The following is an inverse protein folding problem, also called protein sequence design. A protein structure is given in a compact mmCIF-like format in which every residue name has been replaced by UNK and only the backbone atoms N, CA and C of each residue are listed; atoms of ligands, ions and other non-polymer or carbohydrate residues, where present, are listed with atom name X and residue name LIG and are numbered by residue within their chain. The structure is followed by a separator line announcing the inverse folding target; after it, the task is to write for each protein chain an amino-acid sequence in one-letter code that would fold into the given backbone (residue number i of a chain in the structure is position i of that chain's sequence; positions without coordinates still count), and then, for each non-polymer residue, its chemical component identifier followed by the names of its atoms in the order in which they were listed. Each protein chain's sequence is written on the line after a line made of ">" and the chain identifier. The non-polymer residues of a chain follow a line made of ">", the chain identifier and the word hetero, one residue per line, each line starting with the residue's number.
data_IF_257082606207
#
_entry.id   IF_257082606207
#
_cell.length_a   1.000
_cell.length_b   1.000
_cell.length_c   1.000
_cell.angle_alpha   90.00
_cell.angle_beta   90.00
_cell.angle_gamma   90.00
#
_symmetry.space_group_name_H-M   'P 1'
#
loop_
_entity.id
_entity.type
_entity.pdbx_description
1 polymer ?
#
# COMPACT_ATOMS: atom_id res chain seq x y z
N UNK A 1 41.42 -24.45 -12.37
CA UNK A 1 40.52 -23.19 -11.86
C UNK A 1 40.93 -21.85 -12.18
N UNK A 2 40.38 -20.86 -12.21
CA UNK A 2 40.96 -19.04 -12.92
C UNK A 2 40.68 -18.59 -11.91
N UNK A 3 41.24 -18.40 -10.94
CA UNK A 3 41.05 -16.86 -10.50
C UNK A 3 40.95 -15.59 -11.19
N UNK A 4 40.16 -14.93 -10.94
CA UNK A 4 39.69 -13.59 -11.70
C UNK A 4 40.15 -12.41 -10.52
N UNK A 5 40.30 -12.74 -8.96
CA UNK A 5 40.30 -11.48 -8.34
C UNK A 5 40.71 -11.67 -6.95
N UNK A 6 41.63 -11.23 -6.16
CA UNK A 6 41.00 -11.77 -5.04
C UNK A 6 39.80 -10.70 -3.80
N UNK A 7 39.30 -11.20 -3.04
CA UNK A 7 38.30 -10.42 -2.65
C UNK A 7 38.61 -10.68 -0.76
N UNK A 8 38.20 -9.56 -0.35
CA UNK A 8 38.55 -9.67 1.72
C UNK A 8 37.06 -9.38 1.91
N UNK A 9 37.02 -10.32 3.34
CA UNK A 9 35.91 -10.31 4.12
C UNK A 9 36.09 -9.65 5.18
N UNK A 10 34.90 -9.13 6.12
CA UNK A 10 35.25 -8.70 7.24
C UNK A 10 35.79 -9.49 8.67
N UNK A 11 36.18 -11.10 8.47
CA UNK A 11 36.81 -11.83 8.82
C UNK A 11 38.38 -11.53 8.50
N UNK A 12 38.89 -11.17 7.44
CA UNK A 12 39.96 -10.66 7.09
C UNK A 12 40.36 -9.32 7.55
N UNK A 13 39.86 -8.08 7.55
CA UNK A 13 39.98 -7.00 7.55
C UNK A 13 39.29 -6.27 8.90
N UNK A 14 39.69 -4.77 9.10
CA UNK A 14 39.12 -4.29 9.74
C UNK A 14 38.74 -2.74 9.30
N UNK A 15 37.39 -2.00 10.16
CA UNK A 15 37.98 -0.90 9.56
C UNK A 15 38.72 0.31 10.65
N UNK A 16 39.50 1.06 9.98
CA UNK A 16 40.61 2.05 11.02
C UNK A 16 39.80 3.30 11.41
N UNK A 17 39.90 3.29 13.24
CA UNK A 17 39.06 4.06 13.61
C UNK A 17 39.31 5.38 12.95
N UNK A 18 38.33 6.43 12.95
CA UNK A 18 38.96 7.76 12.78
C UNK A 18 37.97 8.99 13.66
N UNK A 19 38.59 10.22 13.27
CA UNK A 19 37.23 10.96 13.75
C UNK A 19 36.26 11.58 13.57
N UNK A 20 35.37 11.64 14.22
CA UNK A 20 33.97 11.34 13.65
C UNK A 20 33.17 12.65 14.56
N UNK A 21 32.60 13.47 14.01
CA UNK A 21 31.59 15.17 14.70
C UNK A 21 30.44 14.42 14.49
N UNK A 22 29.75 13.18 14.20
CA UNK A 22 28.50 12.78 13.81
C UNK A 22 27.95 12.16 15.08
N UNK A 23 27.56 12.02 15.55
CA UNK A 23 26.38 11.64 16.44
C UNK A 23 25.59 10.62 16.08
N UNK A 24 25.34 8.99 16.43
CA UNK A 24 24.80 7.88 16.14
C UNK A 24 23.48 8.35 16.25
N UNK A 25 23.21 8.82 16.23
CA UNK A 25 21.39 9.46 16.01
C UNK A 25 21.41 10.31 14.67
N UNK A 26 22.24 11.37 14.32
CA UNK A 26 22.19 11.60 12.98
C UNK A 26 23.10 11.30 11.86
N UNK A 27 23.25 10.22 12.05
CA UNK A 27 24.31 8.93 11.06
C UNK A 27 22.89 8.97 9.73
N UNK A 28 22.86 9.22 8.94
CA UNK A 28 22.16 8.75 7.72
C UNK A 28 22.50 7.52 7.06
N UNK A 29 22.08 6.47 6.81
CA UNK A 29 22.43 4.74 6.57
C UNK A 29 22.21 4.91 5.56
N UNK A 30 21.12 5.89 4.50
CA UNK A 30 20.52 5.64 3.21
C UNK A 30 22.00 4.93 2.19
N UNK A 31 21.65 4.12 1.77
CA UNK A 31 22.57 3.86 0.60
C UNK A 31 21.73 3.74 -0.75
N UNK A 32 23.06 3.76 -1.85
CA UNK A 32 22.42 3.03 -3.61
C UNK A 32 22.60 1.54 -3.37
N UNK A 33 20.98 1.00 -3.90
CA UNK A 33 21.62 -0.52 -4.29
C UNK A 33 21.66 -0.70 -5.64
N UNK A 34 21.09 0.31 -6.65
CA UNK A 34 21.37 0.08 -7.63
C UNK A 34 21.77 1.68 -8.60
N UNK A 35 22.00 1.53 -9.79
CA UNK A 35 21.58 3.46 -10.10
C UNK A 35 20.65 4.10 -10.27
N UNK A 36 19.38 3.34 -9.76
CA UNK A 36 18.40 3.77 -9.50
C UNK A 36 17.33 3.79 -8.36
N UNK A 37 17.65 2.67 -7.50
CA UNK A 37 17.14 2.18 -6.68
C UNK A 37 18.23 2.63 -5.14
N UNK A 38 17.23 3.87 -4.30
CA UNK A 38 17.83 3.54 -3.06
C UNK A 38 17.14 2.88 -1.98
N UNK A 39 17.77 2.81 -1.29
CA UNK A 39 17.43 2.12 0.45
C UNK A 39 17.85 2.98 1.27
N UNK A 40 16.71 3.12 2.57
CA UNK A 40 17.11 4.33 3.65
C UNK A 40 17.84 3.13 4.63
N UNK A 41 17.78 1.97 5.04
CA UNK A 41 19.26 1.23 5.66
C UNK A 41 19.67 0.32 4.63
N UNK A 42 20.81 -0.08 4.25
CA UNK A 42 21.59 -0.83 3.38
C UNK A 42 21.05 -2.45 3.92
N UNK A 43 20.11 -2.44 4.28
CA UNK A 43 19.66 -4.10 4.26
C UNK A 43 18.76 -4.50 3.23
N UNK A 44 19.01 -6.00 2.79
CA UNK A 44 18.78 -6.35 1.53
C UNK A 44 18.22 -8.08 1.71
N UNK A 45 16.90 -8.64 1.90
CA UNK A 45 17.02 -9.96 2.19
C UNK A 45 17.03 -10.70 0.90
N UNK A 46 17.60 -12.19 0.93
CA UNK A 46 17.77 -13.12 0.48
C UNK A 46 17.06 -13.43 -0.31
N UNK A 47 16.78 -13.84 -1.89
CA UNK A 47 15.71 -14.15 -2.37
C UNK A 47 15.93 -15.69 -2.95
N UNK A 48 15.35 -16.29 -1.28
CA UNK A 48 15.96 -17.94 -1.42
C UNK A 48 13.89 -18.01 -0.92
N UNK A 49 13.58 -19.14 -1.64
CA UNK A 49 12.22 -19.94 -0.91
C UNK A 49 12.28 -19.82 0.42
N UNK A 50 10.70 -19.77 0.75
CA UNK A 50 10.34 -19.98 2.50
C UNK A 50 10.75 -18.68 3.12
N UNK A 51 12.04 -17.65 2.45
CA UNK A 51 12.03 -17.08 3.19
C UNK A 51 12.22 -15.42 2.72
N UNK A 52 11.88 -14.82 1.21
CA UNK A 52 11.53 -13.80 1.20
C UNK A 52 10.41 -13.98 -0.32
N UNK A 53 9.09 -13.88 0.53
CA UNK A 53 8.21 -13.58 0.19
C UNK A 53 7.55 -12.59 0.45
N UNK A 54 6.21 -12.12 -0.17
CA UNK A 54 5.55 -11.11 0.45
C UNK A 54 5.36 -10.57 1.63
N UNK A 55 5.20 -11.54 2.45
CA UNK A 55 5.00 -10.34 3.91
C UNK A 55 6.72 -10.48 4.12
N UNK A 56 7.55 -10.52 4.50
CA UNK A 56 9.07 -10.51 4.53
C UNK A 56 9.64 -8.84 3.50
N UNK A 57 9.21 -9.22 2.27
CA UNK A 57 9.62 -7.90 1.42
C UNK A 57 8.89 -6.51 1.90
N UNK A 58 7.58 -6.93 2.21
CA UNK A 58 6.76 -5.34 3.14
C UNK A 58 7.40 -5.58 4.90
N UNK A 59 7.69 -6.28 5.16
CA UNK A 59 8.66 -5.70 6.69
C UNK A 59 9.94 -5.19 6.58
N UNK A 60 10.70 -5.41 5.05
CA UNK A 60 11.88 -5.27 4.92
C UNK A 60 11.90 -3.53 4.18
N UNK A 61 10.94 -3.48 3.68
CA UNK A 61 10.43 -2.02 3.26
C UNK A 61 10.15 -0.96 4.03
N UNK A 62 8.67 -1.32 4.86
CA UNK A 62 8.98 -1.12 6.22
C UNK A 62 9.82 -0.53 7.32
N UNK A 63 11.12 -1.35 7.23
CA UNK A 63 12.40 -0.77 8.07
C UNK A 63 13.09 0.23 7.24
N UNK A 64 12.99 0.23 5.82
CA UNK A 64 13.79 1.48 4.82
C UNK A 64 14.45 0.26 4.58
N UNK A 65 14.73 -0.88 3.93
CA UNK A 65 15.46 -2.05 3.31
C UNK A 65 14.55 -2.23 2.01
N UNK A 66 15.31 -3.53 1.19
CA UNK A 66 14.27 -4.12 0.41
C UNK A 66 14.61 -5.71 0.38
N UNK A 67 13.11 -6.12 0.05
CA UNK A 67 12.93 -7.88 0.18
C UNK A 67 13.01 -8.12 -1.47
N UNK A 68 13.91 -9.40 -1.47
CA UNK A 68 13.91 -9.70 -3.25
C UNK A 68 13.23 -11.11 -3.04
N UNK A 69 12.03 -11.24 -3.83
CA UNK A 69 11.26 -12.26 -4.12
C UNK A 69 11.36 -13.36 -4.89
N UNK A 70 11.71 -14.81 -3.92
CA UNK A 70 12.28 -15.37 -5.15
C UNK A 70 11.58 -16.43 -6.16
N UNK A 71 12.19 -16.89 -7.23
CA UNK A 71 11.88 -17.24 -8.35
C UNK A 71 11.38 -18.77 -8.23
N UNK A 72 11.42 -19.23 -7.30
CA UNK A 72 10.84 -20.67 -6.92
C UNK A 72 9.28 -20.97 -6.97
N UNK A 73 8.87 -20.57 -7.73
CA UNK A 73 7.57 -20.34 -8.10
C UNK A 73 7.14 -19.72 -9.85
N UNK A 74 5.55 -20.11 -9.90
CA UNK A 74 4.95 -19.59 -11.40
C UNK A 74 4.92 -18.16 -11.24
N UNK A 75 4.79 -17.56 -12.49
CA UNK A 75 5.26 -16.17 -13.35
C UNK A 75 4.36 -15.66 -12.44
N UNK A 76 2.93 -16.57 -12.54
CA UNK A 76 1.47 -15.73 -12.17
C UNK A 76 1.85 -15.49 -10.31
N UNK A 77 2.44 -16.49 -9.62
CA UNK A 77 2.59 -16.25 -8.45
C UNK A 77 3.29 -15.47 -7.80
N UNK A 78 4.36 -15.17 -8.47
CA UNK A 78 5.37 -14.31 -8.09
C UNK A 78 4.94 -12.67 -8.30
N UNK A 79 4.47 -12.71 -9.82
CA UNK A 79 3.56 -11.28 -9.71
C UNK A 79 2.22 -11.46 -9.39
N UNK A 80 1.69 -12.36 -8.06
CA UNK A 80 1.07 -11.51 -7.53
C UNK A 80 2.03 -11.42 -6.19
N UNK A 81 2.88 -12.07 -5.83
CA UNK A 81 3.18 -11.66 -4.37
C UNK A 81 3.74 -10.03 -4.80
N UNK A 82 4.65 -9.91 -5.57
CA UNK A 82 4.90 -8.32 -6.39
C UNK A 82 3.68 -7.38 -5.76
N UNK A 83 2.72 -7.81 -6.41
CA UNK A 83 1.19 -6.84 -6.53
C UNK A 83 0.91 -6.64 -5.49
N UNK A 84 1.03 -7.80 -4.03
CA UNK A 84 1.06 -7.51 -2.70
C UNK A 84 1.70 -6.63 -2.16
N UNK A 85 3.08 -6.41 -2.17
CA UNK A 85 3.98 -5.50 -1.35
C UNK A 85 3.66 -4.66 -2.56
N UNK A 86 3.58 -4.14 -3.51
CA UNK A 86 3.35 -3.10 -3.98
C UNK A 86 2.07 -2.25 -3.65
N UNK A 87 1.08 -3.01 -3.50
CA UNK A 87 0.10 -2.40 -2.99
C UNK A 87 -0.34 -2.12 -1.39
N UNK A 88 0.82 -2.59 -0.62
CA UNK A 88 0.66 -2.43 1.15
C UNK A 88 1.49 -1.20 1.04
N UNK A 89 2.53 -0.29 -0.40
CA UNK A 89 3.07 0.70 -0.06
C UNK A 89 2.38 1.48 -0.75
N UNK A 90 1.36 1.03 -1.57
CA UNK A 90 0.34 2.25 -2.41
C UNK A 90 -0.09 3.01 -1.41
N UNK A 91 -0.26 4.20 -0.90
CA UNK A 91 -0.80 4.79 0.12
C UNK A 91 -2.11 5.22 -0.73
N UNK A 92 -2.13 5.27 -1.59
CA UNK A 92 -3.37 5.43 -2.37
C UNK A 92 -3.68 4.07 -2.92
N UNK A 93 -4.58 3.22 -2.88
CA UNK A 93 -5.22 2.48 -3.64
C UNK A 93 -5.28 2.77 -4.94
N UNK A 94 -5.07 2.74 -6.08
CA UNK A 94 -4.87 3.13 -7.34
C UNK A 94 -6.21 2.62 -8.11
N UNK A 95 -6.28 1.17 -8.03
CA UNK A 95 -7.31 0.30 -8.23
C UNK A 95 -8.62 -0.47 -7.81
N UNK A 96 -9.53 0.37 -7.05
CA UNK A 96 -9.85 -0.40 -5.66
C UNK A 96 -10.89 -1.50 -6.16
N UNK A 97 -11.97 -2.27 -5.37
CA UNK A 97 -12.33 -3.29 -6.29
C UNK A 97 -13.75 -2.07 -6.24
N UNK A 98 -14.65 -2.42 -7.09
CA UNK A 98 -15.89 -1.21 -7.54
C UNK A 98 -16.79 -2.33 -7.50
N UNK A 99 -18.81 -2.00 -7.22
CA UNK A 99 -19.63 -2.19 -7.88
C UNK A 99 -20.46 -1.33 -8.50
N UNK A 100 -21.51 -1.82 -8.98
CA UNK A 100 -22.27 -1.50 -9.76
C UNK A 100 -23.78 -0.74 -8.52
N UNK A 101 -24.36 -0.01 -8.82
CA UNK A 101 -25.60 0.61 -8.52
C UNK A 101 -26.67 -1.02 -7.81
N UNK A 102 -26.54 -1.59 -9.22
CA UNK A 102 -27.25 -2.65 -9.26
C UNK A 102 -27.12 -3.91 -7.98
N UNK A 103 -25.65 -4.08 -8.28
CA UNK A 103 -24.99 -5.10 -7.39
C UNK A 103 -25.79 -5.46 -6.07
N UNK A 104 -26.26 -6.44 -5.86
CA UNK A 104 -27.17 -6.90 -4.88
C UNK A 104 -26.31 -6.91 -3.29
N UNK A 105 -26.97 -6.74 -2.03
CA UNK A 105 -25.95 -6.61 -0.79
C UNK A 105 -25.19 -7.51 -0.62
N UNK A 106 -25.54 -8.34 -1.00
CA UNK A 106 -25.29 -9.78 -0.98
C UNK A 106 -23.99 -10.55 -1.56
N UNK A 107 -23.86 -9.95 -2.67
CA UNK A 107 -22.65 -9.45 -3.43
C UNK A 107 -21.58 -9.38 -2.67
N UNK A 108 -22.23 -7.73 -2.71
CA UNK A 108 -20.87 -7.21 -1.81
C UNK A 108 -20.51 -7.47 -1.02
N UNK A 109 -21.22 -7.91 0.19
CA UNK A 109 -20.82 -8.58 1.21
C UNK A 109 -19.99 -9.87 1.25
N UNK A 110 -20.34 -10.93 -0.01
CA UNK A 110 -19.25 -11.82 -0.17
C UNK A 110 -18.08 -11.48 -0.59
N UNK A 111 -18.20 -10.32 -1.49
CA UNK A 111 -16.75 -9.01 -1.73
C UNK A 111 -15.98 -8.62 -0.66
N UNK A 112 -16.16 -7.74 -0.34
CA UNK A 112 -16.02 -7.24 0.96
C UNK A 112 -15.44 -8.63 2.08
N UNK A 113 -15.80 -9.87 2.44
CA UNK A 113 -15.61 -10.88 3.11
C UNK A 113 -14.33 -11.44 2.51
N UNK A 114 -14.32 -11.88 1.22
CA UNK A 114 -13.12 -12.40 0.02
C UNK A 114 -12.31 -11.69 0.27
N UNK A 115 -12.25 -10.25 -0.22
CA UNK A 115 -11.38 -9.59 0.04
C UNK A 115 -10.42 -9.20 1.19
N UNK A 116 -11.39 -8.80 2.25
CA UNK A 116 -11.11 -8.45 3.41
C UNK A 116 -10.99 -6.77 3.44
N UNK A 117 -12.15 -6.30 2.98
CA UNK A 117 -12.16 -4.39 2.62
C UNK A 117 -13.38 -4.20 3.19
N UNK A 118 -13.37 -2.80 3.89
CA UNK A 118 -14.56 -2.29 4.71
C UNK A 118 -15.13 -1.46 4.13
N UNK A 119 -14.89 -1.20 2.53
CA UNK A 119 -15.71 -0.41 1.63
C UNK A 119 -15.39 -0.65 0.55
N UNK A 120 -16.35 0.02 -0.33
CA UNK A 120 -16.47 -0.26 -2.10
C UNK A 120 -16.85 0.75 -2.68
N UNK A 121 -16.24 1.45 -3.55
CA UNK A 121 -16.97 2.71 -4.29
C UNK A 121 -17.86 1.57 -5.15
N UNK A 122 -18.96 2.58 -5.20
CA UNK A 122 -19.97 2.03 -6.20
C UNK A 122 -19.76 3.09 -7.80
N UNK A 123 -20.26 2.61 -8.79
CA UNK A 123 -19.65 3.29 -10.07
C UNK A 123 -20.91 2.72 -11.02
N UNK A 124 -21.08 4.52 -12.02
CA UNK A 124 -21.60 3.88 -13.08
C UNK A 124 -20.79 3.93 -14.30
N UNK A 125 -20.62 2.98 -15.13
CA UNK A 125 -19.28 3.03 -15.47
C UNK A 125 -17.87 3.08 -15.44
N UNK A 126 -17.38 4.20 -15.26
CA UNK A 126 -16.41 4.67 -14.50
C UNK A 126 -16.49 5.63 -13.93
N UNK A 127 -17.74 6.56 -13.71
CA UNK A 127 -18.16 7.45 -13.18
C UNK A 127 -18.42 7.30 -11.40
N UNK A 128 -17.76 7.54 -10.70
CA UNK A 128 -18.24 7.51 -8.65
C UNK A 128 -19.62 7.93 -8.49
N UNK A 129 -20.17 7.36 -8.30
CA UNK A 129 -21.67 7.59 -7.78
C UNK A 129 -22.18 7.03 -6.50
N UNK A 130 -21.09 6.34 -5.56
CA UNK A 130 -21.68 6.25 -4.06
C UNK A 130 -20.27 5.99 -3.79
N UNK A 131 -20.58 5.08 -2.46
CA UNK A 131 -19.89 4.22 -2.02
C UNK A 131 -20.39 3.45 -0.78
N UNK A 132 -20.34 2.09 -0.52
CA UNK A 132 -21.04 1.34 0.65
C UNK A 132 -19.75 1.32 1.44
N UNK A 133 -20.05 1.06 2.88
CA UNK A 133 -19.40 0.58 3.81
C UNK A 133 -19.89 -0.89 4.58
N UNK A 134 -19.02 -1.23 5.33
CA UNK A 134 -19.03 -2.36 6.31
C UNK A 134 -20.60 -1.78 7.66
N UNK A 135 -20.50 0.04 7.72
CA UNK A 135 -21.11 0.52 8.29
C UNK A 135 -22.68 0.28 7.88
N UNK A 136 -23.00 0.92 6.55
CA UNK A 136 -24.10 0.47 6.17
C UNK A 136 -24.51 -0.77 5.49
N UNK A 137 -23.92 -2.10 5.79
CA UNK A 137 -24.56 -3.17 5.59
C UNK A 137 -24.52 -3.87 7.26
N UNK A 138 -23.82 -2.92 8.17
CA UNK A 138 -24.02 -3.93 9.34
C UNK A 138 -25.39 -4.57 9.55
N UNK A 139 -26.53 -4.14 9.41
CA UNK A 139 -28.01 -3.93 10.00
C UNK A 139 -28.87 -4.56 8.93
N UNK A 140 -28.50 -4.38 7.65
CA UNK A 140 -29.22 -4.76 6.53
C UNK A 140 -29.37 -6.45 6.46
N UNK A 141 -30.94 -6.32 6.65
CA UNK A 141 -31.64 -7.81 6.57
C UNK A 141 -31.86 -8.25 4.96
N UNK A 142 -31.95 -6.91 4.09
CA UNK A 142 -32.69 -7.27 2.80
C UNK A 142 -31.52 -7.59 1.95
N UNK A 143 -30.89 -8.65 1.60
CA UNK A 143 -29.52 -9.07 0.61
C UNK A 143 -29.80 -8.92 -0.71
N UNK A 144 -31.20 -9.28 -0.59
CA UNK A 144 -31.22 -9.41 -2.42
C UNK A 144 -31.59 -7.85 -2.95
N UNK A 145 -31.66 -6.54 -2.49
CA UNK A 145 -31.81 -5.81 -2.70
C UNK A 145 -30.63 -4.90 -3.33
N UNK A 146 -30.09 -3.75 -4.24
CA UNK A 146 -29.85 -3.52 -4.89
C UNK A 146 -28.65 -2.38 -3.55
N UNK A 147 -27.41 -2.02 -4.26
CA UNK A 147 -26.62 -1.43 -3.11
C UNK A 147 -26.81 -0.41 -3.08
N UNK A 148 -27.24 0.14 -4.26
CA UNK A 148 -27.83 1.75 -4.39
C UNK A 148 -28.94 2.56 -3.27
N UNK A 149 -29.96 1.16 -2.40
CA UNK A 149 -30.47 1.77 -1.60
C UNK A 149 -29.85 1.73 -0.09
N UNK A 150 -28.62 1.11 0.02
CA UNK A 150 -28.16 1.57 1.05
C UNK A 150 -26.55 2.24 1.10
N UNK A 151 -26.45 2.53 -0.16
CA UNK A 151 -24.52 3.47 -0.24
C UNK A 151 -24.99 4.86 0.10
N UNK A 152 -23.89 5.49 0.80
CA UNK A 152 -23.69 7.27 0.93
C UNK A 152 -23.39 7.26 -0.46
N UNK A 153 -23.96 8.06 -1.19
CA UNK A 153 -24.62 8.79 -2.60
C UNK A 153 -23.73 9.81 -3.03
N UNK A 154 -23.54 9.80 -4.07
CA UNK A 154 -22.69 11.58 -4.42
C UNK A 154 -22.92 12.79 -4.04
N UNK A 155 -24.20 13.18 -3.41
CA UNK A 155 -24.39 14.40 -2.92
C UNK A 155 -23.47 14.27 -0.91
N UNK A 156 -23.24 13.34 -0.92
CA UNK A 156 -22.42 13.13 0.66
C UNK A 156 -21.32 12.82 0.51
N UNK A 157 -20.14 11.93 -1.02
CA UNK A 157 -19.11 11.47 -0.84
C UNK A 157 -18.21 12.48 -0.75
N UNK A 158 -17.20 12.27 0.58
CA UNK A 158 -15.93 13.11 0.54
C UNK A 158 -15.09 12.43 -0.54
N UNK A 159 -14.55 13.26 -1.48
CA UNK A 159 -13.58 13.38 -2.37
C UNK A 159 -12.64 14.16 -2.77
N UNK A 160 -11.22 13.83 -2.95
CA UNK A 160 -10.10 14.46 -3.54
C UNK A 160 -9.61 14.13 -4.73
N UNK A 161 -8.99 15.09 -5.37
CA UNK A 161 -8.50 15.46 -6.43
C UNK A 161 -7.34 15.03 -6.39
N UNK A 162 -7.22 14.08 -7.89
CA UNK A 162 -6.11 13.53 -7.90
C UNK A 162 -4.47 14.71 -7.83
N UNK A 163 -3.12 14.24 -6.95
CA UNK A 163 -2.71 14.70 -6.28
C UNK A 163 -2.86 15.66 -5.27
N UNK A 164 -3.93 15.48 -4.40
CA UNK A 164 -4.16 16.08 -3.27
C UNK A 164 -3.44 15.61 -2.40
N UNK A 165 -2.24 16.81 -1.51
CA UNK A 165 -1.70 16.65 -0.39
C UNK A 165 -2.16 15.73 0.88
N UNK A 166 -0.91 15.11 1.62
CA UNK A 166 -1.40 13.97 2.36
C UNK A 166 -2.13 15.08 3.59
N UNK A 167 -1.86 16.46 4.32
CA UNK A 167 -2.65 17.21 4.92
C UNK A 167 -3.95 17.33 4.55
N UNK A 168 -4.08 17.58 3.11
CA UNK A 168 -5.55 17.75 3.00
C UNK A 168 -6.52 17.11 2.72
N UNK A 169 -5.75 15.20 2.65
CA UNK A 169 -6.63 14.08 3.13
C UNK A 169 -6.70 14.01 4.72
N UNK A 170 -5.63 14.14 4.89
CA UNK A 170 -5.92 13.87 6.51
C UNK A 170 -6.74 14.96 7.22
N UNK A 171 -7.10 16.25 6.83
CA UNK A 171 -7.58 17.19 7.23
C UNK A 171 -9.46 16.52 6.88
N UNK A 172 -9.65 16.18 5.86
CA UNK A 172 -11.11 15.72 5.80
C UNK A 172 -11.27 14.30 6.01
N UNK A 173 -10.23 13.47 6.52
CA UNK A 173 -11.13 12.28 7.80
C UNK A 173 -11.15 12.66 9.13
N UNK A 174 -9.98 13.87 9.32
CA UNK A 174 -10.67 14.02 10.78
C UNK A 174 -11.80 14.99 10.90
N UNK A 175 -12.08 15.88 10.05
CA UNK A 175 -13.38 16.95 9.75
C UNK A 175 -14.68 15.57 9.72
N UNK A 176 -14.83 14.97 8.84
CA UNK A 176 -16.26 14.17 8.35
C UNK A 176 -16.03 12.87 9.33
N UNK A 177 -15.24 12.42 10.11
CA UNK A 177 -14.99 11.26 10.98
C UNK A 177 -15.04 10.07 10.15
N UNK A 178 -14.61 10.17 8.62
CA UNK A 178 -14.36 9.12 7.96
C UNK A 178 -13.21 8.32 8.30
N UNK A 179 -12.82 7.02 7.31
CA UNK A 179 -12.05 6.14 7.28
C UNK A 179 -11.07 6.04 5.88
N UNK A 180 -12.21 6.88 5.35
CA UNK A 180 -11.72 6.87 3.12
C UNK A 180 -12.13 8.03 2.88
N UNK A 181 -11.37 7.98 1.73
CA UNK A 181 -11.69 9.72 0.82
C UNK A 181 -10.92 9.04 -0.83
N UNK A 182 -12.35 9.31 -1.46
CA UNK A 182 -12.28 8.62 -2.75
C UNK A 182 -11.38 9.99 -3.15
N UNK A 183 -10.30 9.40 -4.68
CA UNK A 183 -9.46 9.75 -5.23
C UNK A 183 -10.40 10.01 -6.91
N UNK A 184 -10.60 10.95 -7.52
CA UNK A 184 -11.43 11.31 -8.66
C UNK A 184 -10.46 12.44 -9.74
N UNK A 185 -11.02 12.54 -10.93
CA UNK A 185 -10.34 13.10 -11.80
C UNK A 185 -11.44 14.46 -12.30
N UNK A 186 -10.87 15.24 -13.19
CA UNK A 186 -12.23 16.70 -13.31
C UNK A 186 -13.48 16.26 -14.07
N UNK A 187 -13.16 14.66 -14.38
CA UNK A 187 -14.80 14.12 -15.06
C UNK A 187 -15.57 12.98 -13.82
N UNK A 188 -14.69 13.48 -12.72
CA UNK A 188 -15.42 12.78 -11.68
C UNK A 188 -15.61 11.23 -11.87
N UNK A 189 -14.20 11.25 -12.27
CA UNK A 189 -14.13 9.32 -12.71
C UNK A 189 -13.44 8.66 -11.74
N UNK A 190 -13.37 7.47 -11.05
CA UNK A 190 -12.97 7.06 -9.80
C UNK A 190 -11.44 7.03 -10.17
N UNK A 191 -10.45 7.21 -9.33
CA UNK A 191 -9.12 7.19 -9.41
C UNK A 191 -8.09 6.41 -8.37
N UNK A 192 -9.26 6.62 -6.89
CA UNK A 192 -8.09 5.76 -6.10
C UNK A 192 -9.16 5.42 -5.21
N UNK A 193 -8.20 5.43 -3.57
CA UNK A 193 -9.25 5.24 -2.26
C UNK A 193 -8.20 5.20 -1.52
N UNK A 194 -8.22 6.37 -0.67
CA UNK A 194 -7.35 6.57 0.60
C UNK A 194 -7.79 6.36 1.69
N UNK A 195 -6.88 5.63 2.65
CA UNK A 195 -7.56 5.37 3.80
C UNK A 195 -6.55 5.61 5.02
N UNK A 196 -7.32 6.08 6.64
CA UNK A 196 -6.84 6.46 7.90
C UNK A 196 -4.91 5.41 7.86
N UNK A 197 -5.62 4.11 7.63
CA UNK A 197 -4.34 3.67 7.43
C UNK A 197 -3.40 3.64 6.90
N UNK A 198 -3.12 4.30 6.10
CA UNK A 198 -1.92 4.59 5.16
C UNK A 198 -1.30 5.87 5.93
N UNK A 199 -2.11 6.61 6.34
CA UNK A 199 -1.30 7.72 7.44
C UNK A 199 -0.91 7.40 8.77
N UNK A 200 -1.46 6.02 9.85
CA UNK A 200 -1.15 5.57 10.76
C UNK A 200 0.10 4.56 10.06
N UNK A 201 0.15 3.86 9.32
CA UNK A 201 1.50 3.43 8.51
C UNK A 201 2.92 4.00 8.20
N UNK A 202 2.75 5.36 7.53
CA UNK A 202 3.51 6.40 7.73
C UNK A 202 4.08 7.42 8.90
N UNK A 203 3.28 7.11 9.82
CA UNK A 203 3.90 7.57 10.97
C UNK A 203 4.94 6.27 11.34
N UNK A 204 4.20 5.39 11.72
CA UNK A 204 4.57 4.01 12.63
C UNK A 204 6.05 3.58 11.63
N UNK A 205 6.25 3.81 10.26
CA UNK A 205 7.53 3.35 9.82
C UNK A 205 7.97 4.82 8.85
N UNK A 206 8.34 5.65 10.06
CA UNK A 206 9.26 6.95 8.77
C UNK A 206 10.34 6.92 8.15
N UNK A 207 10.67 5.64 8.34
CA UNK A 207 12.20 5.01 7.45
C UNK A 207 11.68 4.16 6.06
N UNK A 208 10.67 3.93 5.59
CA UNK A 208 10.00 3.33 5.07
C UNK A 208 10.51 3.52 3.56
N UNK A 209 10.94 2.27 2.97
CA UNK A 209 11.44 2.50 1.50
C UNK A 209 10.31 2.32 0.64
N UNK A 210 9.93 3.68 -0.25
CA UNK A 210 8.92 3.59 -1.34
C UNK A 210 9.69 4.10 -2.78
N UNK A 211 8.75 2.56 -3.68
CA UNK A 211 9.65 2.52 -5.10
C UNK A 211 8.15 2.60 -5.90
#
# INVERSE_FOLDING_TARGET
>A
MRILAEALTFDDVSLVPAESNVLPQDVSTASRLTREIRVNIPVVSAAMDTVTEARLAITMAQCGGIGIIHRNMSVERQAAEVHRVKKFEAGVIRDPFTVTPETSIRDVLALTRARNISGVPVVDGTRLVGIVTNRDLRFETRLDDPVSNVMTGKDRLITVREGAGDDEVLALLHRYRIEKVLVVNEQYQLRGLITVKDFVKSEQFPNASKD
#
